data_IF_075750217287
#
_entry.id   IF_075750217287
#
_cell.length_a   1.000
_cell.length_b   1.000
_cell.length_c   1.000
_cell.angle_alpha   90.00
_cell.angle_beta   90.00
_cell.angle_gamma   90.00
#
_symmetry.space_group_name_H-M   'P 1'
#
loop_
_entity.id
_entity.type
_entity.pdbx_description
1 polymer ?
#
# COMPACT_ATOMS: atom_id res chain seq x y z
N UNK A 1 -43.25 11.87 -24.23
CA UNK A 1 -43.82 10.86 -24.19
C UNK A 1 -45.37 10.90 -23.62
N UNK A 2 -45.73 11.96 -23.61
CA UNK A 2 -47.32 12.78 -23.18
C UNK A 2 -48.21 12.37 -24.55
N UNK A 3 -47.58 12.89 -25.61
CA UNK A 3 -48.37 13.21 -26.87
C UNK A 3 -48.88 12.07 -27.68
N UNK A 4 -47.43 11.19 -27.62
CA UNK A 4 -47.66 9.87 -28.27
C UNK A 4 -48.87 9.01 -27.51
N UNK A 5 -48.90 9.09 -26.43
CA UNK A 5 -49.70 7.99 -25.94
C UNK A 5 -51.04 8.84 -25.68
N UNK A 6 -51.20 10.26 -26.05
CA UNK A 6 -52.56 10.48 -25.82
C UNK A 6 -53.19 10.17 -27.90
N UNK A 7 -52.36 10.42 -28.84
CA UNK A 7 -52.59 9.82 -29.90
C UNK A 7 -52.90 8.57 -29.81
N UNK A 8 -52.45 7.77 -29.19
CA UNK A 8 -52.57 5.94 -28.76
C UNK A 8 -54.00 6.06 -28.51
N UNK A 9 -54.63 6.86 -27.45
CA UNK A 9 -55.75 6.58 -26.73
C UNK A 9 -56.95 6.79 -27.49
N UNK A 10 -56.58 8.18 -28.30
CA UNK A 10 -57.26 8.18 -29.68
C UNK A 10 -58.05 7.54 -30.25
N UNK A 11 -56.85 6.87 -31.00
CA UNK A 11 -56.94 6.07 -31.94
C UNK A 11 -57.38 4.96 -31.68
N UNK A 12 -56.95 4.43 -30.26
CA UNK A 12 -57.95 3.22 -29.83
C UNK A 12 -59.67 3.44 -29.64
N UNK A 13 -60.07 5.07 -29.24
CA UNK A 13 -61.13 5.29 -28.82
C UNK A 13 -61.94 5.28 -30.25
N UNK A 14 -61.52 6.35 -31.88
CA UNK A 14 -61.68 6.09 -32.85
C UNK A 14 -62.23 4.83 -33.52
N UNK A 15 -61.15 3.37 -33.15
CA UNK A 15 -61.60 2.01 -33.64
C UNK A 15 -62.67 1.64 -32.81
N UNK A 16 -62.54 1.34 -31.49
CA UNK A 16 -64.02 1.20 -30.79
C UNK A 16 -65.10 1.91 -31.13
N UNK A 17 -65.22 3.17 -31.56
CA UNK A 17 -66.55 3.97 -32.23
C UNK A 17 -66.84 3.31 -33.58
N UNK A 18 -65.78 3.14 -34.40
CA UNK A 18 -66.12 2.67 -35.44
C UNK A 18 -66.70 1.01 -35.43
N UNK A 19 -66.10 -0.01 -34.77
CA UNK A 19 -66.76 -0.96 -34.20
C UNK A 19 -68.01 -0.82 -33.91
N UNK A 20 -68.16 -0.24 -32.98
CA UNK A 20 -69.66 -0.30 -32.75
C UNK A 20 -70.83 0.33 -33.51
N UNK A 21 -70.44 1.08 -34.30
CA UNK A 21 -71.25 1.43 -35.37
C UNK A 21 -71.36 0.45 -37.25
N UNK A 22 -69.93 -0.39 -36.73
CA UNK A 22 -70.10 -1.66 -38.03
C UNK A 22 -71.07 -2.71 -37.45
N UNK A 23 -71.09 -3.22 -35.63
CA UNK A 23 -72.16 -3.71 -35.31
C UNK A 23 -73.51 -3.24 -35.36
N UNK A 24 -74.28 -2.14 -35.17
CA UNK A 24 -75.03 -1.60 -35.61
C UNK A 24 -75.36 -1.87 -36.75
N UNK A 25 -74.84 -1.60 -37.59
CA UNK A 25 -74.93 -1.58 -39.16
C UNK A 25 -75.30 -3.34 -39.38
N UNK A 26 -75.02 -3.99 -38.45
CA UNK A 26 -74.55 -5.47 -39.07
C UNK A 26 -73.54 -5.90 -39.83
N UNK A 27 -72.42 -5.23 -39.89
CA UNK A 27 -70.95 -5.25 -41.12
C UNK A 27 -70.21 -5.78 -40.40
N UNK A 28 -70.50 -7.16 -39.83
CA UNK A 28 -69.79 -8.08 -38.75
C UNK A 28 -67.90 -8.07 -39.32
N UNK A 29 -68.04 -8.46 -40.66
CA UNK A 29 -66.74 -8.45 -41.10
C UNK A 29 -65.57 -7.61 -41.53
N UNK A 30 -66.26 -6.22 -41.19
CA UNK A 30 -65.73 -5.33 -41.23
C UNK A 30 -65.29 -4.47 -39.57
N UNK A 31 -66.47 -5.19 -38.79
CA UNK A 31 -66.14 -4.97 -37.14
C UNK A 31 -65.26 -5.81 -36.91
N UNK A 32 -64.78 -7.11 -37.35
CA UNK A 32 -63.46 -8.21 -37.05
C UNK A 32 -62.08 -7.36 -37.43
N UNK A 33 -62.21 -6.72 -38.78
CA UNK A 33 -61.59 -6.66 -39.42
C UNK A 33 -60.45 -5.02 -38.53
N UNK A 34 -61.63 -4.18 -38.07
CA UNK A 34 -61.30 -3.58 -36.95
C UNK A 34 -60.83 -3.77 -35.69
N UNK A 35 -61.31 -4.77 -35.25
CA UNK A 35 -60.95 -5.36 -33.58
C UNK A 35 -59.48 -6.12 -34.15
N UNK A 36 -59.23 -6.51 -35.55
CA UNK A 36 -57.91 -6.89 -35.48
C UNK A 36 -57.31 -6.24 -35.53
N UNK A 37 -57.61 -4.80 -35.91
CA UNK A 37 -56.44 -3.96 -36.15
C UNK A 37 -56.59 -3.12 -34.69
N UNK A 38 -57.50 -3.43 -34.02
CA UNK A 38 -57.18 -2.90 -32.74
C UNK A 38 -56.39 -3.82 -31.83
N UNK A 39 -56.17 -4.83 -31.79
CA UNK A 39 -55.58 -5.84 -31.45
C UNK A 39 -53.84 -6.03 -31.53
N UNK A 40 -53.96 -5.11 -32.73
CA UNK A 40 -52.57 -5.10 -33.72
C UNK A 40 -51.60 -4.12 -32.78
N UNK A 41 -52.22 -3.12 -32.75
CA UNK A 41 -51.88 -2.20 -32.48
C UNK A 41 -51.85 -1.62 -30.83
N UNK A 42 -52.18 -2.18 -30.32
CA UNK A 42 -51.74 -2.98 -28.75
C UNK A 42 -50.84 -3.77 -28.59
N UNK A 43 -50.82 -4.64 -29.26
CA UNK A 43 -49.75 -5.36 -29.34
C UNK A 43 -48.38 -4.70 -29.82
N UNK A 44 -48.12 -3.44 -30.72
CA UNK A 44 -47.30 -3.13 -30.90
C UNK A 44 -46.58 -2.21 -30.06
N UNK A 45 -47.71 -1.08 -29.91
CA UNK A 45 -47.80 -0.59 -28.66
C UNK A 45 -46.92 -1.16 -27.33
N UNK A 46 -47.15 -2.04 -27.08
CA UNK A 46 -47.26 -2.79 -25.66
C UNK A 46 -45.83 -3.20 -25.74
N UNK A 47 -44.96 -3.69 -26.76
CA UNK A 47 -44.12 -4.32 -27.80
C UNK A 47 -43.29 -3.19 -27.73
N UNK A 48 -43.24 -2.01 -27.67
CA UNK A 48 -42.60 -0.72 -27.87
C UNK A 48 -42.02 0.22 -26.52
N UNK A 49 -43.14 0.07 -25.90
CA UNK A 49 -42.96 0.16 -24.41
C UNK A 49 -41.92 -1.01 -23.49
N UNK A 50 -42.12 -2.12 -23.63
CA UNK A 50 -41.39 -3.14 -23.35
C UNK A 50 -39.91 -2.67 -23.47
N UNK A 51 -39.87 -2.43 -25.01
CA UNK A 51 -38.82 -2.02 -25.83
C UNK A 51 -37.53 -1.21 -25.28
N UNK A 52 -38.59 0.22 -25.05
CA UNK A 52 -38.25 1.60 -24.28
C UNK A 52 -37.87 1.76 -23.18
N UNK A 53 -38.36 0.74 -22.21
CA UNK A 53 -38.45 -0.31 -20.87
C UNK A 53 -36.70 -0.71 -20.77
N UNK A 54 -36.49 -1.48 -21.74
CA UNK A 54 -35.47 -2.40 -21.67
C UNK A 54 -34.05 -1.42 -21.76
N UNK A 55 -34.23 -0.79 -22.67
CA UNK A 55 -33.27 0.39 -23.58
C UNK A 55 -32.75 0.98 -21.79
N UNK A 56 -34.05 1.31 -21.46
CA UNK A 56 -33.71 2.18 -20.45
C UNK A 56 -32.84 1.44 -19.06
N UNK A 57 -33.21 0.17 -18.45
CA UNK A 57 -32.58 -0.63 -18.16
C UNK A 57 -31.04 -0.93 -18.34
N UNK A 58 -31.09 -0.92 -19.71
CA UNK A 58 -29.55 -0.93 -19.97
C UNK A 58 -28.74 0.16 -20.05
N UNK A 59 -29.31 1.08 -20.18
CA UNK A 59 -28.72 2.77 -19.71
C UNK A 59 -28.02 2.66 -18.39
N UNK A 60 -29.24 2.29 -17.04
CA UNK A 60 -28.95 2.54 -15.78
C UNK A 60 -27.97 1.25 -15.43
N UNK A 61 -28.00 0.03 -16.22
CA UNK A 61 -26.53 -0.89 -15.73
C UNK A 61 -25.54 -0.35 -16.22
N UNK A 62 -25.64 0.49 -17.39
CA UNK A 62 -23.93 1.37 -17.90
C UNK A 62 -23.77 1.99 -16.62
N UNK A 63 -24.79 3.33 -16.25
CA UNK A 63 -24.42 4.34 -15.93
C UNK A 63 -23.88 3.62 -14.17
N UNK A 64 -23.93 2.26 -13.43
CA UNK A 64 -23.90 1.57 -12.51
C UNK A 64 -22.60 1.45 -12.59
N UNK A 65 -22.28 0.81 -14.00
CA UNK A 65 -20.96 -0.10 -13.77
C UNK A 65 -19.86 1.54 -13.74
N UNK A 66 -20.01 2.77 -14.81
CA UNK A 66 -18.90 3.92 -14.60
C UNK A 66 -18.65 4.37 -13.87
N UNK A 67 -20.02 4.37 -12.85
CA UNK A 67 -19.83 4.68 -11.50
C UNK A 67 -19.05 3.85 -10.91
N UNK A 68 -19.57 2.58 -10.34
CA UNK A 68 -18.03 1.89 -9.98
C UNK A 68 -17.01 1.80 -10.18
N UNK A 69 -16.77 1.98 -11.58
CA UNK A 69 -15.48 2.29 -11.84
C UNK A 69 -14.64 3.54 -11.65
N UNK A 70 -15.61 4.66 -11.94
CA UNK A 70 -14.94 5.63 -11.12
C UNK A 70 -14.55 5.56 -9.52
N UNK A 71 -15.51 4.93 -8.69
CA UNK A 71 -15.03 4.73 -7.43
C UNK A 71 -14.13 3.93 -7.09
N UNK A 72 -13.66 2.61 -7.63
CA UNK A 72 -12.89 1.99 -7.92
C UNK A 72 -11.09 2.55 -8.25
N UNK A 73 -11.05 3.24 -9.18
CA UNK A 73 -10.28 4.36 -9.60
C UNK A 73 -9.76 5.20 -9.01
N UNK A 74 -10.93 6.10 -8.22
CA UNK A 74 -10.54 6.86 -6.93
C UNK A 74 -9.68 6.49 -5.76
N UNK A 75 -10.76 5.14 -5.54
CA UNK A 75 -9.87 4.55 -4.08
C UNK A 75 -9.01 4.15 -4.00
N UNK A 76 -8.52 3.09 -5.31
CA UNK A 76 -7.38 2.71 -5.90
C UNK A 76 -6.19 3.93 -5.74
N UNK A 77 -6.35 4.96 -6.68
CA UNK A 77 -4.94 6.37 -7.01
C UNK A 77 -4.84 6.88 -5.17
N UNK A 78 -5.91 6.79 -4.46
CA UNK A 78 -5.66 6.92 -3.00
C UNK A 78 -5.02 6.26 -2.33
N UNK A 79 -4.98 4.94 -2.76
CA UNK A 79 -4.38 4.26 -1.40
C UNK A 79 -2.75 4.15 -2.38
N UNK A 80 -2.83 4.01 -3.15
CA UNK A 80 -1.39 4.54 -4.16
C UNK A 80 -0.67 5.45 -3.67
N UNK A 81 -1.55 6.43 -3.54
CA UNK A 81 -0.73 7.69 -2.71
C UNK A 81 -0.20 7.97 -1.62
N UNK A 82 -1.21 6.67 -0.97
CA UNK A 82 -0.92 6.79 0.71
C UNK A 82 0.14 5.26 0.87
N UNK A 83 0.75 4.45 -0.03
CA UNK A 83 1.31 3.80 0.19
C UNK A 83 2.90 4.07 0.12
N UNK A 84 2.98 4.72 -0.96
CA UNK A 84 3.92 6.28 -1.93
C UNK A 84 4.31 6.80 -0.58
N UNK A 85 3.16 7.23 0.13
CA UNK A 85 3.77 8.29 1.21
C UNK A 85 4.32 7.76 2.51
N UNK A 86 3.97 6.66 2.85
CA UNK A 86 4.57 5.53 3.58
C UNK A 86 5.53 4.57 3.35
N UNK A 87 5.89 4.36 1.97
CA UNK A 87 7.59 4.41 1.77
C UNK A 87 8.79 5.40 1.77
N UNK A 88 8.05 6.35 0.99
CA UNK A 88 9.08 7.86 1.09
C UNK A 88 9.47 7.93 2.58
N UNK A 89 7.98 8.05 3.75
CA UNK A 89 8.59 7.97 5.01
C UNK A 89 9.54 6.96 5.58
N UNK A 90 9.17 6.01 5.16
CA UNK A 90 10.16 4.73 5.80
C UNK A 90 11.33 4.77 5.49
N UNK A 91 11.63 5.46 3.81
CA UNK A 91 12.74 5.44 3.82
C UNK A 91 13.71 6.60 4.08
N UNK A 92 12.91 7.93 4.11
CA UNK A 92 13.42 8.75 5.16
C UNK A 92 14.02 8.57 6.72
N UNK A 93 13.53 7.93 7.14
CA UNK A 93 13.84 7.38 8.93
C UNK A 93 14.58 6.53 8.55
N UNK A 94 14.66 5.53 7.76
CA UNK A 94 15.54 4.74 7.66
C UNK A 94 17.24 5.46 6.96
N UNK A 95 17.06 6.16 6.40
CA UNK A 95 18.11 7.02 5.83
C UNK A 95 18.86 8.52 7.18
N UNK A 96 17.99 8.69 8.02
CA UNK A 96 18.31 9.57 9.21
C UNK A 96 18.94 8.74 10.10
N UNK A 97 18.33 7.22 10.38
CA UNK A 97 19.01 6.06 11.57
C UNK A 97 20.31 6.04 11.26
N UNK A 98 21.01 5.87 10.00
CA UNK A 98 21.59 5.45 9.06
C UNK A 98 22.92 6.92 9.68
N UNK A 99 22.82 7.78 9.36
CA UNK A 99 22.83 8.79 9.19
C UNK A 99 23.82 9.54 10.56
N UNK A 100 22.98 8.92 11.38
CA UNK A 100 22.80 8.74 13.23
C UNK A 100 23.42 8.37 13.69
N UNK A 101 23.76 6.57 13.02
CA UNK A 101 24.57 5.81 13.17
C UNK A 101 26.26 5.91 12.64
N UNK A 102 26.46 6.42 11.57
CA UNK A 102 27.69 7.12 11.21
C UNK A 102 27.92 7.87 11.96
N UNK A 103 27.10 8.74 12.62
CA UNK A 103 28.63 10.22 13.26
C UNK A 103 28.55 9.61 14.70
N UNK A 104 27.51 8.67 15.13
CA UNK A 104 27.64 8.16 16.59
C UNK A 104 29.26 7.30 16.28
N UNK A 105 29.29 6.84 15.12
CA UNK A 105 30.37 5.76 15.40
C UNK A 105 31.43 6.57 15.12
N UNK A 106 31.80 7.62 14.29
CA UNK A 106 33.10 8.69 14.72
C UNK A 106 33.01 9.31 15.86
N UNK A 107 31.84 9.62 16.36
CA UNK A 107 32.34 10.24 17.57
C UNK A 107 32.85 9.23 18.46
N UNK A 108 32.17 7.83 18.60
CA UNK A 108 33.05 6.67 19.87
C UNK A 108 33.97 6.33 19.32
N UNK A 109 34.90 6.65 18.27
CA UNK A 109 35.99 5.92 17.29
C UNK A 109 36.98 7.47 18.31
N UNK A 110 36.46 8.56 17.53
CA UNK A 110 37.54 9.21 18.64
C UNK A 110 37.95 9.77 19.64
N UNK A 111 36.50 9.49 20.47
CA UNK A 111 36.11 9.18 22.18
C UNK A 111 37.87 7.63 22.24
N UNK A 112 37.25 6.55 21.83
CA UNK A 112 38.22 5.69 22.01
C UNK A 112 39.66 5.91 21.78
N UNK A 113 40.08 6.56 21.07
CA UNK A 113 41.22 7.42 20.75
C UNK A 113 41.72 8.21 21.63
N UNK A 114 41.23 8.90 22.73
CA UNK A 114 41.72 9.74 23.40
C UNK A 114 41.23 9.03 24.71
N UNK A 115 40.75 8.22 24.97
CA UNK A 115 40.75 7.78 26.35
C UNK A 115 41.22 6.39 26.94
N UNK A 116 41.50 5.62 25.52
CA UNK A 116 42.45 4.64 25.85
C UNK A 116 43.99 5.13 25.31
N UNK A 117 45.19 5.30 26.83
CA UNK A 117 46.62 5.63 26.62
C UNK A 117 47.41 4.89 25.05
N UNK A 118 47.93 6.23 24.24
CA UNK A 118 49.00 5.84 23.31
C UNK A 118 50.37 5.05 23.81
N UNK A 119 50.67 5.62 25.24
CA UNK A 119 51.54 4.76 25.76
C UNK A 119 51.46 3.19 26.58
N UNK A 120 51.75 2.09 26.73
CA UNK A 120 51.74 1.57 27.80
C UNK A 120 52.40 1.86 29.39
N UNK A 121 51.78 1.62 30.35
CA UNK A 121 52.45 1.48 31.40
C UNK A 121 53.28 -0.29 31.51
N UNK A 122 54.48 0.40 31.21
CA UNK A 122 55.89 -0.37 31.08
C UNK A 122 55.92 -1.47 32.59
N UNK A 123 55.94 -2.41 31.76
CA UNK A 123 56.50 -3.75 33.18
C UNK A 123 57.61 -3.48 34.27
N UNK A 124 57.19 -3.79 35.59
CA UNK A 124 58.15 -3.70 36.71
C UNK A 124 59.56 -3.95 36.20
N UNK A 125 59.64 -5.20 34.97
CA UNK A 125 60.97 -5.41 34.57
C UNK A 125 62.04 -4.45 33.71
N UNK A 126 60.88 -3.59 33.40
CA UNK A 126 61.62 -2.99 32.42
C UNK A 126 61.98 -1.47 33.27
N UNK A 127 61.30 -1.33 34.48
CA UNK A 127 60.96 -0.29 35.14
C UNK A 127 62.57 -0.67 36.06
N UNK A 128 62.87 -1.72 36.76
CA UNK A 128 63.79 -2.03 37.24
C UNK A 128 65.16 -2.19 36.41
N UNK A 129 64.94 -2.69 34.86
CA UNK A 129 66.26 -2.22 34.69
C UNK A 129 66.73 -0.96 33.84
N UNK A 130 65.65 -0.43 33.85
CA UNK A 130 65.94 1.28 33.51
C UNK A 130 66.82 1.77 34.95
N UNK A 131 66.63 1.89 36.26
CA UNK A 131 67.33 1.61 37.69
C UNK A 131 68.34 1.21 37.88
N UNK A 132 68.66 0.11 37.09
CA UNK A 132 69.82 -0.30 37.15
C UNK A 132 71.06 0.42 35.91
N UNK A 133 70.21 0.55 35.30
CA UNK A 133 70.86 1.40 34.03
C UNK A 133 71.80 2.64 34.66
N UNK A 134 70.60 3.14 35.05
CA UNK A 134 70.95 4.82 35.91
C UNK A 134 72.18 4.44 37.25
N UNK A 135 72.15 3.11 38.07
CA UNK A 135 72.83 2.86 38.74
C UNK A 135 74.19 2.68 38.25
N UNK A 136 74.51 2.03 37.20
CA UNK A 136 75.66 1.63 36.35
C UNK A 136 76.40 2.95 36.20
N UNK A 137 75.24 3.95 35.34
CA UNK A 137 75.78 4.98 34.73
C UNK A 137 76.42 5.91 35.87
N UNK A 138 75.59 6.18 37.66
CA UNK A 138 76.16 6.75 38.42
C UNK A 138 77.59 6.23 38.75
N UNK A 139 78.00 4.99 38.54
CA UNK A 139 79.25 3.99 39.41
C UNK A 139 80.00 4.27 38.41
N UNK A 140 79.95 5.01 36.53
CA UNK A 140 80.54 5.25 35.57
C UNK A 140 81.00 4.21 34.90
N UNK A 141 80.50 2.80 35.53
CA UNK A 141 80.68 1.08 34.28
C UNK A 141 79.30 1.34 32.97
N UNK A 142 80.42 2.17 32.22
CA UNK A 142 79.78 2.60 30.55
C UNK A 142 79.19 1.57 30.00
N UNK A 143 80.61 -0.01 30.28
CA UNK A 143 80.35 -0.81 29.23
C UNK A 143 79.00 -2.10 29.93
N UNK A 144 78.70 -1.67 30.91
CA UNK A 144 77.67 -2.57 31.40
C UNK A 144 76.66 -1.55 31.46
N UNK A 145 77.11 -0.71 31.55
CA UNK A 145 75.27 0.20 31.24
C UNK A 145 75.13 0.43 30.22
N UNK A 146 75.81 0.55 28.87
CA UNK A 146 75.38 0.20 27.40
C UNK A 146 74.93 -1.25 27.21
N UNK A 147 75.48 -2.41 27.63
CA UNK A 147 74.54 -3.60 27.39
C UNK A 147 72.96 -3.61 28.10
N UNK A 148 73.28 -2.90 29.26
CA UNK A 148 71.76 -3.01 29.64
C UNK A 148 70.57 -1.96 29.22
N UNK A 149 71.33 -1.01 28.40
CA UNK A 149 70.53 0.12 27.51
C UNK A 149 70.05 -0.67 26.28
N UNK A 150 70.84 -1.62 25.49
CA UNK A 150 70.66 -2.49 24.58
C UNK A 150 69.21 -3.09 24.92
N UNK A 151 69.29 -3.95 25.83
CA UNK A 151 68.29 -4.79 26.71
C UNK A 151 66.86 -4.06 26.76
N UNK A 152 67.15 -3.06 27.42
CA UNK A 152 65.70 -1.82 28.00
C UNK A 152 65.54 -1.45 26.54
N UNK A 153 66.18 -1.28 25.54
CA UNK A 153 65.34 -0.94 24.24
C UNK A 153 64.95 -1.79 23.45
N UNK A 154 65.37 -3.21 23.50
CA UNK A 154 64.34 -4.22 23.23
C UNK A 154 63.53 -4.67 23.68
N UNK A 155 63.33 -4.93 24.96
CA UNK A 155 62.10 -5.07 25.91
C UNK A 155 60.84 -3.65 25.57
N UNK A 156 61.26 -2.47 25.70
CA UNK A 156 60.42 -1.16 25.10
C UNK A 156 59.95 -1.52 24.09
N UNK A 157 60.93 -2.41 23.07
CA UNK A 157 60.19 -2.50 22.04
C UNK A 157 58.85 -3.34 21.63
N UNK A 158 59.37 -4.35 22.62
CA UNK A 158 58.33 -5.59 22.71
C UNK A 158 57.06 -5.02 23.21
N UNK A 159 57.50 -4.63 24.29
CA UNK A 159 56.03 -3.66 25.52
C UNK A 159 54.83 -3.07 24.41
N UNK A 160 55.86 -2.14 23.84
CA UNK A 160 55.13 -0.94 22.93
C UNK A 160 54.33 -1.93 21.72
N UNK A 161 55.04 -2.79 20.99
CA UNK A 161 54.13 -3.70 20.13
C UNK A 161 52.96 -4.51 20.55
N UNK A 162 53.32 -4.66 21.96
CA UNK A 162 52.19 -5.78 22.33
C UNK A 162 51.29 -4.98 22.73
N UNK A 163 51.23 -3.70 23.59
CA UNK A 163 50.15 -2.69 23.66
C UNK A 163 49.81 -1.88 22.71
N UNK A 164 50.09 -1.63 21.45
CA UNK A 164 49.06 -1.22 20.37
C UNK A 164 48.64 -2.02 19.74
N UNK A 165 49.15 -3.22 19.94
CA UNK A 165 48.23 -4.42 19.49
C UNK A 165 46.76 -4.53 20.82
N UNK A 166 46.85 -4.16 21.64
CA UNK A 166 45.86 -4.52 22.53
C UNK A 166 45.08 -3.37 22.79
N UNK A 167 45.67 -2.46 22.19
CA UNK A 167 44.75 -0.72 22.42
C UNK A 167 43.80 -0.77 20.67
N UNK A 168 44.35 -1.64 19.55
CA UNK A 168 43.42 -1.59 18.45
C UNK A 168 42.52 -2.92 18.78
N UNK A 169 43.00 -3.83 19.63
CA UNK A 169 41.95 -5.28 19.80
C UNK A 169 40.38 -4.25 20.77
N UNK A 170 41.23 -3.38 21.75
CA UNK A 170 39.94 -2.55 22.91
C UNK A 170 38.82 -1.86 21.86
N UNK A 171 39.85 -0.86 21.14
CA UNK A 171 38.96 -0.18 20.17
C UNK A 171 38.12 -1.04 18.96
N UNK A 172 38.58 -1.96 18.23
CA UNK A 172 37.99 -2.76 17.30
C UNK A 172 36.84 -3.22 18.52
N UNK A 173 36.84 -3.62 19.32
CA UNK A 173 35.97 -4.46 20.19
C UNK A 173 34.58 -3.55 20.51
N UNK A 174 34.61 -2.38 20.90
CA UNK A 174 34.15 -1.60 21.53
C UNK A 174 33.41 -1.17 19.93
N UNK A 175 33.87 -1.08 19.17
CA UNK A 175 33.23 -0.41 17.53
C UNK A 175 32.26 -1.85 16.90
N UNK A 176 32.77 -3.22 16.98
CA UNK A 176 32.03 -4.47 16.53
C UNK A 176 30.51 -4.22 17.52
N UNK A 177 30.89 -3.98 19.17
CA UNK A 177 30.16 -3.97 19.83
C UNK A 177 28.55 -2.64 19.63
N UNK A 178 29.39 -1.76 19.35
CA UNK A 178 27.88 -0.83 18.67
C UNK A 178 27.64 -0.82 17.15
N UNK A 179 28.38 -1.77 16.12
CA UNK A 179 28.24 -1.60 15.40
C UNK A 179 26.75 -2.61 15.15
N UNK A 180 27.12 -4.08 16.23
CA UNK A 180 25.96 -4.95 16.26
C UNK A 180 24.55 -4.28 16.69
N UNK A 181 25.10 -3.17 17.81
CA UNK A 181 23.70 -2.96 18.29
C UNK A 181 23.17 -1.66 17.13
N UNK A 182 23.31 -0.83 16.76
CA UNK A 182 23.35 -0.13 15.50
C UNK A 182 22.44 -1.14 14.63
N UNK A 183 23.20 -2.28 14.13
CA UNK A 183 22.26 -3.16 13.28
C UNK A 183 21.07 -4.26 13.84
N UNK A 184 20.95 -4.02 15.03
CA UNK A 184 19.62 -4.59 15.26
C UNK A 184 18.65 -3.62 15.27
N UNK A 185 18.62 -2.55 16.04
CA UNK A 185 18.00 -1.30 15.97
C UNK A 185 17.56 -0.97 14.35
N UNK A 186 18.58 -0.74 13.39
CA UNK A 186 18.22 -1.00 12.07
C UNK A 186 17.14 -1.93 11.58
N UNK A 187 17.52 -3.39 11.49
CA UNK A 187 16.71 -4.32 11.70
C UNK A 187 15.35 -4.31 12.39
N UNK A 188 14.95 -3.97 13.38
CA UNK A 188 14.16 -3.51 14.10
C UNK A 188 13.37 -2.63 13.50
N UNK A 189 13.84 -1.10 12.88
CA UNK A 189 12.84 -0.78 12.67
C UNK A 189 12.39 -0.54 11.19
N UNK A 190 13.19 -1.46 10.31
CA UNK A 190 12.79 -1.97 9.13
C UNK A 190 11.51 -2.73 9.09
N UNK A 191 11.49 -4.15 9.96
CA UNK A 191 10.91 -4.73 10.49
C UNK A 191 9.56 -4.03 10.83
N UNK A 192 9.36 -2.95 11.88
CA UNK A 192 8.74 -2.12 11.79
C UNK A 192 7.85 -1.89 10.79
N UNK A 193 8.34 -1.07 10.14
CA UNK A 193 8.06 -0.51 8.64
C UNK A 193 7.41 -0.91 7.63
N UNK A 194 7.86 -2.55 7.59
CA UNK A 194 7.20 -3.39 6.53
C UNK A 194 5.89 -3.90 7.15
N UNK A 195 5.87 -4.06 8.79
CA UNK A 195 4.77 -4.35 9.20
C UNK A 195 3.80 -3.20 8.84
N UNK A 196 4.04 -2.10 9.20
CA UNK A 196 2.93 -0.62 8.53
C UNK A 196 2.53 -0.87 7.22
N UNK A 197 3.48 -0.80 6.20
CA UNK A 197 3.20 -1.47 5.05
C UNK A 197 2.54 -2.49 4.46
N UNK A 198 2.24 -3.94 5.11
CA UNK A 198 1.77 -4.88 5.31
C UNK A 198 0.13 -4.52 5.76
N UNK A 199 0.43 -3.53 6.89
CA UNK A 199 -1.29 -3.36 7.12
C UNK A 199 -2.03 -2.47 6.46
N UNK A 200 -1.23 -1.85 5.80
CA UNK A 200 -2.07 -0.61 4.65
C UNK A 200 -2.38 -1.58 3.41
N UNK A 201 -1.86 -2.49 3.06
CA UNK A 201 -1.84 -3.27 2.12
C UNK A 201 -3.00 -4.26 1.93
N UNK A 202 -3.27 -4.70 3.05
CA UNK A 202 -4.23 -5.01 4.20
C UNK A 202 -5.70 -4.41 4.02
N UNK A 203 -5.79 -3.47 4.82
CA UNK A 203 -6.19 -2.41 4.63
C UNK A 203 -6.88 -1.72 3.06
N UNK A 204 -6.06 -1.57 2.25
CA UNK A 204 -6.79 -1.74 0.70
C UNK A 204 -7.38 -2.92 0.23
N UNK A 205 -6.83 -4.04 0.52
CA UNK A 205 -7.65 -5.31 0.00
C UNK A 205 -8.82 -5.59 0.33
N UNK A 206 -9.16 -5.15 1.80
CA UNK A 206 -10.18 -5.03 2.59
C UNK A 206 -11.78 -4.36 1.81
N UNK A 207 -10.99 -3.11 1.63
CA UNK A 207 -11.95 -1.67 1.26
C UNK A 207 -12.31 -2.12 -0.02
N UNK A 208 -11.31 -2.02 -1.00
CA UNK A 208 -11.92 -3.39 -2.27
C UNK A 208 -12.64 -4.15 -2.23
N UNK A 209 -12.69 -5.34 -1.54
CA UNK A 209 -13.39 -6.33 -1.21
C UNK A 209 -14.95 -5.63 -1.30
N UNK A 210 -14.67 -5.16 0.18
CA UNK A 210 -16.25 -4.26 0.31
C UNK A 210 -16.89 -3.39 -0.88
N UNK A 211 -16.12 -2.68 -1.36
CA UNK A 211 -16.50 -1.69 -2.45
C UNK A 211 -16.87 -3.39 -4.16
N UNK A 212 -16.05 -3.73 -4.20
CA UNK A 212 -16.64 -5.20 -5.08
C UNK A 212 -18.25 -5.39 -4.11
N UNK A 213 -18.30 -6.14 -3.09
CA UNK A 213 -19.88 -6.85 -2.00
C UNK A 213 -20.53 -5.90 -2.43
N UNK A 214 -20.34 -4.37 -2.38
CA UNK A 214 -21.69 -3.05 -2.73
C UNK A 214 -22.03 -3.12 -3.72
N UNK A 215 -21.52 -3.29 -5.14
CA UNK A 215 -21.58 -3.10 -6.40
C UNK A 215 -22.57 -4.28 -6.78
N UNK A 216 -21.90 -5.41 -5.87
CA UNK A 216 -22.60 -7.09 -6.50
C UNK A 216 -24.13 -6.73 -5.84
N UNK A 217 -24.48 -6.45 -4.71
CA UNK A 217 -25.23 -5.91 -4.21
C UNK A 217 -26.64 -4.88 -4.72
N UNK A 218 -25.81 -3.92 -5.29
CA UNK A 218 -26.64 -2.84 -6.02
C UNK A 218 -26.87 -3.56 -7.58
N UNK A 219 -26.12 -4.24 -8.15
CA UNK A 219 -26.70 -5.12 -9.40
C UNK A 219 -27.42 -6.07 -9.43
N UNK A 220 -27.73 -6.93 -8.44
CA UNK A 220 -28.41 -7.82 -7.76
C UNK A 220 -30.04 -6.96 -7.62
N UNK A 221 -29.95 -6.06 -7.21
CA UNK A 221 -31.35 -4.92 -6.83
C UNK A 221 -31.43 -5.28 -8.01
N UNK A 222 -30.95 -4.26 -8.52
CA UNK A 222 -31.41 -3.54 -10.30
C UNK A 222 -31.96 -4.23 -10.94
N UNK A 223 -30.83 -5.71 -10.62
CA UNK A 223 -31.21 -6.87 -11.74
C UNK A 223 -32.71 -7.16 -11.13
N UNK A 224 -33.06 -7.57 -10.33
CA UNK A 224 -34.39 -7.51 -9.32
C UNK A 224 -35.92 -6.60 -9.67
N UNK A 225 -34.88 -5.52 -9.45
CA UNK A 225 -36.32 -4.46 -9.88
C UNK A 225 -36.60 -4.31 -11.54
N UNK A 226 -35.71 -4.51 -11.90
CA UNK A 226 -36.29 -4.58 -13.49
C UNK A 226 -36.50 -6.48 -14.52
N UNK A 227 -36.38 -7.26 -13.39
CA UNK A 227 -37.32 -8.37 -14.00
C UNK A 227 -38.68 -8.39 -13.46
N UNK A 228 -38.88 -7.41 -12.23
CA UNK A 228 -40.50 -7.20 -11.61
C UNK A 228 -41.26 -6.26 -12.71
N UNK A 229 -40.73 -5.20 -13.18
CA UNK A 229 -41.26 -4.15 -13.85
C UNK A 229 -41.58 -4.62 -15.00
N UNK A 230 -40.52 -5.69 -16.04
CA UNK A 230 -40.87 -6.53 -17.03
C UNK A 230 -42.14 -7.07 -17.51
N UNK A 231 -41.74 -7.99 -15.88
CA UNK A 231 -43.19 -9.21 -15.48
C UNK A 231 -44.44 -8.27 -15.25
N UNK A 232 -44.50 -7.15 -14.70
CA UNK A 232 -45.94 -6.21 -14.85
C UNK A 232 -45.85 -5.82 -15.75
N UNK A 233 -45.19 -5.24 -16.33
CA UNK A 233 -45.46 -4.88 -18.30
C UNK A 233 -46.32 -5.91 -19.31
N UNK A 234 -45.98 -7.08 -18.75
CA UNK A 234 -46.42 -8.36 -19.55
C UNK A 234 -47.31 -8.56 -19.12
N UNK A 235 -47.31 -8.56 -17.53
CA UNK A 235 -48.87 -8.79 -16.98
C UNK A 235 -50.08 -8.25 -17.46
N UNK A 236 -50.07 -6.67 -17.52
CA UNK A 236 -50.77 -5.59 -18.27
C UNK A 236 -51.31 -5.74 -19.49
N UNK A 237 -50.55 -6.95 -20.31
CA UNK A 237 -50.59 -6.98 -21.57
C UNK A 237 -51.97 -7.91 -21.69
N UNK A 238 -51.87 -8.75 -20.69
CA UNK A 238 -52.69 -10.42 -20.95
C UNK A 238 -54.23 -10.07 -19.99
N UNK A 239 -54.29 -8.57 -19.19
CA UNK A 239 -55.65 -8.55 -18.91
C UNK A 239 -56.74 -7.53 -20.20
N UNK A 240 -55.82 -7.12 -20.85
CA UNK A 240 -56.96 -6.48 -22.14
C UNK A 240 -57.20 -7.86 -23.32
#
# INVERSE_FOLDING_TARGET
MSQDNHSFQENLENLQTQIRECEQAFKFAEAEQLKQQMIRLTNNESASRIQNTKTSHEAEQMEIEDNHLMEFQNINNAWEARIKEQRDYADQEINSMMSKHERDKVQEEAKLESLIPLKPKYSSELLNMIKIEEGLVRQKSYGEAHSVQQRISMLMMRENENWEKERKRKIKQHITHLENKQAIELQALRTRLRCAEDELNKSRIVELETLLQKYHNIKKDLHNYQVQEINRLKATKTLI
#
